data_IF_637077295870
#
_entry.id   IF_637077295870
#
_cell.length_a   1.000
_cell.length_b   1.000
_cell.length_c   1.000
_cell.angle_alpha   90.00
_cell.angle_beta   90.00
_cell.angle_gamma   90.00
#
_symmetry.space_group_name_H-M   'P 1'
#
loop_
_entity.id
_entity.type
_entity.pdbx_description
1 polymer ?
#
# COMPACT_ATOMS: atom_id res chain seq x y z
N UNK A 1 -2.59 13.13 -42.54
CA UNK A 1 -2.95 13.30 -41.41
C UNK A 1 -2.99 12.57 -40.03
N UNK A 2 -1.71 12.88 -39.54
CA UNK A 2 -0.97 11.92 -38.54
C UNK A 2 -2.42 11.29 -37.67
N UNK A 3 -2.18 10.10 -37.10
CA UNK A 3 -3.37 8.99 -36.37
C UNK A 3 -2.92 9.86 -34.83
N UNK A 4 -4.12 10.34 -34.33
CA UNK A 4 -4.05 10.98 -33.33
C UNK A 4 -3.74 9.99 -31.89
N UNK A 5 -2.71 9.43 -31.29
CA UNK A 5 -2.29 8.66 -30.71
C UNK A 5 -3.43 8.62 -29.89
N UNK A 6 -3.88 7.26 -29.06
CA UNK A 6 -5.16 7.75 -27.97
C UNK A 6 -4.00 7.82 -26.77
N UNK A 7 -4.39 8.71 -26.16
CA UNK A 7 -3.46 8.77 -24.72
C UNK A 7 -4.31 7.65 -23.64
N UNK A 8 -3.74 6.93 -22.88
CA UNK A 8 -3.74 5.76 -21.93
C UNK A 8 -3.54 6.63 -20.66
N UNK A 9 -4.37 6.34 -19.51
CA UNK A 9 -3.96 6.69 -17.84
C UNK A 9 -2.63 6.52 -17.64
N UNK A 10 -1.66 5.49 -17.97
CA UNK A 10 -0.66 5.10 -18.05
C UNK A 10 0.68 5.95 -18.46
N UNK A 11 -0.04 6.98 -19.73
CA UNK A 11 1.15 7.67 -20.26
C UNK A 11 1.00 8.96 -19.75
N UNK A 12 -0.65 9.26 -19.09
CA UNK A 12 -0.99 9.91 -18.05
C UNK A 12 -0.37 10.53 -16.88
N UNK A 13 -0.11 9.30 -16.21
CA UNK A 13 1.10 8.93 -14.97
C UNK A 13 2.06 9.18 -15.31
N UNK A 14 2.81 8.12 -16.05
CA UNK A 14 4.47 8.79 -17.14
C UNK A 14 4.48 10.03 -16.91
N UNK A 15 3.82 10.53 -17.72
CA UNK A 15 3.72 12.21 -17.93
C UNK A 15 3.92 13.06 -16.51
N UNK A 16 3.10 12.54 -15.99
CA UNK A 16 2.97 13.28 -14.70
C UNK A 16 3.80 13.32 -13.71
N UNK A 17 4.67 12.25 -13.49
CA UNK A 17 5.84 11.89 -12.57
C UNK A 17 6.97 12.22 -13.47
N UNK A 18 7.28 12.53 -14.54
CA UNK A 18 7.83 13.21 -15.52
C UNK A 18 8.17 14.97 -15.15
N UNK A 19 6.97 15.19 -15.32
CA UNK A 19 6.81 16.91 -15.06
C UNK A 19 7.52 17.07 -13.34
N UNK A 20 7.26 16.49 -12.63
CA UNK A 20 7.32 16.41 -11.12
C UNK A 20 8.73 16.77 -11.33
N UNK A 21 9.54 15.15 -11.58
CA UNK A 21 11.05 15.27 -11.51
C UNK A 21 11.83 16.24 -12.46
N UNK A 22 11.07 16.79 -13.00
CA UNK A 22 12.01 17.99 -14.06
C UNK A 22 11.83 19.76 -13.63
N UNK A 23 10.46 19.53 -12.73
CA UNK A 23 9.85 20.72 -12.22
C UNK A 23 10.08 21.36 -10.80
N UNK A 24 9.99 20.06 -9.92
CA UNK A 24 9.95 19.87 -8.82
C UNK A 24 8.35 20.84 -8.36
N UNK A 25 7.55 20.87 -9.22
CA UNK A 25 6.11 21.14 -8.55
C UNK A 25 4.88 20.12 -9.78
N UNK A 26 4.16 20.55 -9.03
CA UNK A 26 2.34 19.88 -9.53
C UNK A 26 2.43 20.94 -10.84
N UNK A 27 1.53 20.57 -11.97
CA UNK A 27 1.39 21.28 -12.79
C UNK A 27 -0.17 22.34 -12.44
N UNK A 28 0.05 23.99 -13.16
CA UNK A 28 -0.70 24.54 -12.57
C UNK A 28 -1.92 24.49 -12.79
N UNK A 29 -2.18 23.87 -13.91
CA UNK A 29 -3.16 22.94 -14.13
C UNK A 29 -3.63 22.11 -15.41
N UNK A 30 -4.78 21.00 -14.99
CA UNK A 30 -4.75 20.29 -15.75
C UNK A 30 -4.76 20.56 -17.55
N UNK A 31 -5.90 22.04 -18.10
CA UNK A 31 -5.40 22.73 -19.33
C UNK A 31 -3.65 22.86 -19.36
N UNK A 32 -3.08 23.29 -18.91
CA UNK A 32 -1.41 23.43 -19.45
C UNK A 32 -0.77 22.29 -19.07
N UNK A 33 -1.12 20.79 -18.39
CA UNK A 33 -0.43 19.62 -18.33
C UNK A 33 -0.95 19.13 -19.58
N UNK A 34 -2.01 18.99 -20.11
CA UNK A 34 -2.95 18.72 -21.07
C UNK A 34 -1.75 19.40 -22.45
N UNK A 35 -2.08 20.42 -22.82
CA UNK A 35 -1.40 21.49 -23.28
C UNK A 35 0.34 20.88 -23.44
N UNK A 36 0.96 20.89 -22.54
CA UNK A 36 2.21 21.06 -22.81
C UNK A 36 2.83 18.66 -23.30
N UNK A 37 1.59 18.28 -22.62
CA UNK A 37 1.78 16.92 -22.95
C UNK A 37 1.10 16.61 -24.32
N UNK A 38 0.86 17.24 -25.66
CA UNK A 38 0.15 17.34 -26.47
C UNK A 38 -1.61 16.47 -26.60
N UNK A 39 -2.38 16.50 -25.65
CA UNK A 39 -3.28 15.83 -25.75
C UNK A 39 -4.36 16.63 -25.62
N UNK A 40 -6.13 16.58 -25.50
CA UNK A 40 -7.05 17.37 -24.95
C UNK A 40 -7.10 17.53 -23.37
N UNK A 41 -7.48 18.51 -22.84
CA UNK A 41 -7.45 18.21 -21.85
C UNK A 41 -9.17 17.35 -21.16
N UNK A 42 -9.81 17.11 -21.81
CA UNK A 42 -11.11 16.20 -22.18
C UNK A 42 -10.42 15.05 -22.23
N UNK A 43 -9.32 14.49 -22.34
CA UNK A 43 -8.92 13.38 -22.46
C UNK A 43 -8.75 12.75 -20.82
N UNK A 44 -7.55 13.79 -20.50
CA UNK A 44 -7.63 13.68 -18.71
C UNK A 44 -9.51 13.12 -17.95
N UNK A 45 -10.05 14.09 -18.01
CA UNK A 45 -11.60 13.86 -17.47
C UNK A 45 -12.00 12.27 -17.69
N UNK A 46 -11.24 11.78 -18.66
CA UNK A 46 -12.24 10.34 -18.96
C UNK A 46 -11.46 9.27 -18.27
N UNK A 47 -10.47 9.44 -17.76
CA UNK A 47 -9.11 8.90 -16.46
C UNK A 47 -8.83 9.51 -15.20
N UNK A 48 -9.05 10.55 -14.83
CA UNK A 48 -8.91 11.32 -13.25
C UNK A 48 -9.72 12.52 -13.38
N UNK A 49 -10.37 12.65 -12.25
CA UNK A 49 -11.65 14.22 -12.02
C UNK A 49 -10.28 15.15 -12.08
N UNK A 50 -9.10 14.96 -11.67
CA UNK A 50 -8.19 16.25 -11.03
C UNK A 50 -6.71 15.17 -10.44
N UNK A 51 -5.70 16.58 -10.50
CA UNK A 51 -4.42 15.54 -9.52
C UNK A 51 -4.03 14.84 -8.75
N UNK A 52 -5.07 15.16 -7.93
CA UNK A 52 -5.15 13.96 -6.37
C UNK A 52 -5.89 12.58 -7.07
N UNK A 53 -6.75 12.39 -8.13
CA UNK A 53 -7.10 11.44 -8.58
C UNK A 53 -6.11 10.67 -9.20
N UNK A 54 -5.54 11.31 -9.72
CA UNK A 54 -3.93 11.06 -10.59
C UNK A 54 -3.00 10.21 -9.96
N UNK A 55 -2.74 11.27 -8.85
CA UNK A 55 -1.47 10.97 -7.56
C UNK A 55 -1.90 9.76 -7.22
N UNK A 56 -3.07 9.85 -6.70
CA UNK A 56 -3.36 7.92 -6.05
C UNK A 56 -3.75 6.85 -6.82
N UNK A 57 -3.63 7.40 -8.00
CA UNK A 57 -3.42 6.18 -9.32
C UNK A 57 -2.53 5.73 -9.56
N UNK A 58 -1.05 6.92 -9.26
CA UNK A 58 0.23 6.55 -9.52
C UNK A 58 0.86 5.38 -8.28
N UNK A 59 0.16 5.26 -6.77
CA UNK A 59 0.70 4.59 -5.73
C UNK A 59 -0.09 3.31 -6.30
N UNK A 60 -1.28 3.31 -6.54
CA UNK A 60 -2.09 2.09 -7.00
C UNK A 60 -1.23 1.80 -8.00
N UNK A 61 -0.60 2.13 -9.20
CA UNK A 61 -0.01 1.53 -10.00
C UNK A 61 1.24 0.47 -9.97
N UNK A 62 2.12 1.23 -8.60
CA UNK A 62 3.04 0.42 -8.33
C UNK A 62 2.66 -0.57 -7.14
N UNK A 63 1.22 -0.97 -6.63
CA UNK A 63 0.74 -1.77 -6.19
C UNK A 63 0.00 -2.98 -7.35
N UNK A 64 -0.45 -2.48 -8.23
CA UNK A 64 -0.80 -3.42 -9.09
C UNK A 64 0.62 -4.27 -10.15
N UNK A 65 1.43 -3.27 -10.19
CA UNK A 65 3.42 -3.76 -10.63
C UNK A 65 3.40 -4.54 -9.84
N UNK A 66 3.36 -4.63 -8.53
CA UNK A 66 4.06 -5.41 -7.69
C UNK A 66 3.24 -7.00 -7.60
N UNK A 67 1.79 -6.84 -7.62
CA UNK A 67 1.00 -8.28 -8.03
C UNK A 67 1.51 -8.93 -9.41
N UNK A 68 1.60 -8.20 -10.36
CA UNK A 68 1.63 -8.73 -11.79
C UNK A 68 2.96 -9.06 -11.61
N UNK A 69 4.36 -8.94 -11.13
CA UNK A 69 5.59 -9.16 -11.19
C UNK A 69 5.25 -9.88 -9.97
N UNK A 70 4.77 -10.58 -8.89
CA UNK A 70 4.47 -11.90 -7.58
C UNK A 70 4.00 -12.82 -8.92
N UNK A 71 2.80 -12.89 -9.47
CA UNK A 71 1.79 -13.66 -10.25
C UNK A 71 2.56 -14.27 -11.49
N UNK A 72 4.03 -13.88 -11.82
CA UNK A 72 5.04 -14.32 -13.09
C UNK A 72 5.61 -15.56 -12.35
N UNK A 73 5.44 -15.30 -10.91
CA UNK A 73 6.58 -16.40 -10.57
C UNK A 73 5.61 -17.91 -10.37
N UNK A 74 6.38 -19.01 -10.29
CA UNK A 74 5.09 -20.30 -10.77
C UNK A 74 5.19 -20.63 -8.96
N UNK A 75 6.12 -20.42 -8.38
CA UNK A 75 6.07 -20.38 -6.60
C UNK A 75 5.61 -19.84 -5.90
N UNK A 76 5.22 -18.18 -6.57
CA UNK A 76 4.20 -17.56 -5.54
C UNK A 76 2.89 -18.07 -4.87
N UNK A 77 2.29 -18.92 -5.98
CA UNK A 77 1.10 -19.04 -5.68
C UNK A 77 0.99 -20.37 -4.04
N UNK A 78 1.65 -21.38 -4.40
CA UNK A 78 2.24 -21.82 -3.76
C UNK A 78 2.49 -21.55 -2.20
N UNK A 79 3.10 -20.32 -2.05
CA UNK A 79 3.77 -19.63 -1.05
C UNK A 79 2.31 -19.44 0.29
N UNK A 80 2.55 -19.79 1.73
CA UNK A 80 1.61 -19.27 2.76
C UNK A 80 1.75 -18.00 2.93
N UNK A 81 0.56 -17.35 3.79
CA UNK A 81 0.28 -15.77 3.68
C UNK A 81 1.81 -15.12 4.37
N UNK A 82 2.72 -16.20 5.26
CA UNK A 82 3.73 -15.32 5.90
C UNK A 82 4.59 -14.65 4.75
N UNK A 83 5.28 -16.23 3.47
CA UNK A 83 6.20 -15.49 2.97
C UNK A 83 5.12 -15.00 1.45
N UNK A 84 4.09 -14.91 1.02
CA UNK A 84 3.31 -14.03 0.27
C UNK A 84 3.50 -12.62 0.49
N UNK A 85 3.18 -12.24 1.70
CA UNK A 85 3.66 -11.33 2.34
C UNK A 85 5.24 -10.45 2.49
N UNK A 86 6.21 -11.37 2.64
CA UNK A 86 7.29 -10.84 2.54
C UNK A 86 7.52 -10.60 1.36
N UNK A 87 7.57 -11.62 0.28
CA UNK A 87 7.57 -11.47 -1.18
C UNK A 87 7.16 -10.24 -2.23
N UNK A 88 5.99 -10.05 -1.49
CA UNK A 88 5.26 -8.60 -1.53
C UNK A 88 6.13 -7.37 -1.39
N UNK A 89 6.42 -7.59 -0.16
CA UNK A 89 7.53 -6.55 0.73
C UNK A 89 8.59 -6.06 -0.26
N UNK A 90 9.47 -7.04 -0.77
CA UNK A 90 10.68 -6.85 -0.99
C UNK A 90 10.37 -6.30 -2.42
N UNK A 91 9.22 -7.13 -3.52
CA UNK A 91 9.31 -6.79 -4.63
C UNK A 91 8.03 -5.35 -5.02
N UNK A 92 7.49 -4.63 -3.77
CA UNK A 92 6.71 -3.64 -3.55
C UNK A 92 8.01 -2.52 -3.60
N UNK A 93 9.20 -2.70 -2.74
CA UNK A 93 9.81 -2.00 -2.14
C UNK A 93 11.26 -1.42 -3.76
N UNK A 94 11.40 -2.90 -4.05
CA UNK A 94 12.15 -2.81 -5.10
C UNK A 94 11.25 -1.88 -6.29
N UNK A 95 10.20 -2.09 -7.02
CA UNK A 95 9.50 -0.70 -7.31
C UNK A 95 9.54 0.50 -6.56
N UNK A 96 8.91 0.91 -6.03
CA UNK A 96 9.53 1.97 -5.10
C UNK A 96 10.55 2.53 -5.53
N UNK A 97 11.85 1.83 -5.12
CA UNK A 97 13.31 2.23 -5.99
C UNK A 97 13.50 2.23 -6.72
N UNK A 98 13.02 1.46 -7.99
CA UNK A 98 12.76 2.03 -9.53
C UNK A 98 12.16 3.27 -9.41
N UNK A 99 11.52 3.43 -8.78
CA UNK A 99 10.43 5.06 -9.18
C UNK A 99 10.94 6.47 -7.96
N UNK A 100 12.35 6.25 -7.23
CA UNK A 100 12.51 6.62 -5.75
C UNK A 100 12.15 8.09 -5.69
N UNK A 101 12.89 8.91 -7.18
CA UNK A 101 12.48 10.28 -6.79
C UNK A 101 11.31 10.61 -6.96
N UNK A 102 10.29 10.25 -7.69
CA UNK A 102 8.76 10.56 -7.37
C UNK A 102 8.60 10.21 -6.31
N UNK A 103 8.35 9.16 -5.74
CA UNK A 103 8.25 9.06 -4.02
C UNK A 103 8.45 9.49 -2.70
N UNK A 104 9.80 9.87 -2.77
CA UNK A 104 10.44 11.23 -2.15
C UNK A 104 9.83 12.02 -2.36
N UNK A 105 9.59 12.95 -3.36
CA UNK A 105 8.78 14.13 -4.10
C UNK A 105 7.56 13.65 -3.26
N UNK A 106 6.90 12.92 -3.53
CA UNK A 106 5.37 12.55 -3.57
C UNK A 106 5.09 12.60 -1.94
N UNK A 107 5.94 12.02 -0.98
CA UNK A 107 6.11 11.45 0.30
C UNK A 107 6.75 12.75 1.43
N UNK A 108 8.10 13.01 0.98
CA UNK A 108 8.81 14.10 1.48
C UNK A 108 8.14 15.35 1.18
N UNK A 109 8.74 15.74 0.06
CA UNK A 109 8.08 17.12 -0.44
C UNK A 109 6.70 18.05 -0.24
N UNK A 110 6.78 18.91 0.71
CA UNK A 110 5.39 19.73 1.05
C UNK A 110 5.34 19.58 2.39
N UNK A 111 4.89 20.24 3.02
CA UNK A 111 4.73 20.53 4.57
C UNK A 111 2.86 20.04 5.04
N UNK A 112 2.50 19.57 4.17
CA UNK A 112 0.81 19.21 4.24
C UNK A 112 0.54 17.59 4.25
N UNK A 113 1.02 17.14 5.46
CA UNK A 113 0.89 15.73 5.85
C UNK A 113 -0.55 15.20 5.71
N UNK A 114 -1.88 15.47 5.52
CA UNK A 114 -3.10 15.48 4.61
C UNK A 114 -3.15 15.06 3.26
N UNK A 115 -2.14 16.00 2.41
CA UNK A 115 -1.95 15.49 0.94
C UNK A 115 -1.54 13.96 0.97
N UNK A 116 -0.43 13.89 1.56
CA UNK A 116 0.45 12.49 1.30
C UNK A 116 -0.43 11.59 1.97
N UNK A 117 -1.03 11.65 3.08
CA UNK A 117 -2.25 10.62 3.02
C UNK A 117 -2.86 10.24 1.85
N UNK A 118 -3.94 11.79 1.05
CA UNK A 118 -4.87 11.68 0.60
C UNK A 118 -3.93 10.67 -1.00
N UNK A 119 -2.48 10.96 -1.26
CA UNK A 119 -2.45 10.25 -2.26
C UNK A 119 -1.78 8.55 -2.38
N UNK A 120 -2.18 8.42 -0.90
CA UNK A 120 -2.04 7.02 -0.50
C UNK A 120 -3.06 5.93 -0.56
N UNK A 121 -4.77 7.03 -0.46
CA UNK A 121 -5.77 6.51 -0.46
C UNK A 121 -5.65 4.89 -1.73
N UNK A 122 -6.05 5.10 -2.75
CA UNK A 122 -5.61 4.23 -3.13
C UNK A 122 -5.05 2.46 -3.09
N UNK A 123 -4.03 3.33 -2.72
CA UNK A 123 -2.76 2.21 -1.98
C UNK A 123 -3.79 1.45 -0.81
N UNK A 124 -4.00 2.15 0.07
CA UNK A 124 -4.27 1.95 1.47
C UNK A 124 -5.56 0.82 0.85
N UNK A 125 -6.40 0.77 0.04
CA UNK A 125 -7.98 0.25 -0.42
C UNK A 125 -7.25 -1.20 -0.91
N UNK A 126 -6.21 -1.04 -2.13
CA UNK A 126 -5.43 -2.29 -2.68
C UNK A 126 -4.81 -3.36 -1.60
N UNK A 127 -4.27 -2.80 -1.09
CA UNK A 127 -2.93 -3.69 0.11
C UNK A 127 -4.36 -4.13 1.14
N UNK A 128 -5.44 -3.50 1.06
CA UNK A 128 -6.03 -4.06 2.44
C UNK A 128 -6.90 -5.16 1.91
N UNK A 129 -7.02 -5.38 0.45
CA UNK A 129 -7.60 -6.47 -0.14
C UNK A 129 -6.86 -7.40 -0.24
N UNK A 130 -5.45 -7.03 -0.34
CA UNK A 130 -4.59 -7.75 -0.77
C UNK A 130 -4.51 -8.61 0.66
N UNK A 131 -4.08 -7.72 1.80
CA UNK A 131 -4.51 -8.21 2.75
C UNK A 131 -4.95 -9.48 3.74
N UNK A 132 -6.75 -9.03 3.11
CA UNK A 132 -7.65 -9.95 3.18
C UNK A 132 -7.35 -11.12 2.33
N UNK A 133 -6.89 -11.50 1.43
CA UNK A 133 -6.90 -12.48 0.04
C UNK A 133 -5.46 -13.48 0.63
N UNK A 134 -4.77 -12.76 1.42
CA UNK A 134 -3.79 -13.60 2.59
C UNK A 134 -4.09 -15.02 2.92
N UNK A 135 -5.61 -15.12 3.50
CA UNK A 135 -6.14 -15.74 4.64
C UNK A 135 -5.35 -16.20 5.67
N UNK A 136 -4.78 -15.11 6.37
CA UNK A 136 -3.79 -15.12 7.84
C UNK A 136 -4.59 -15.84 8.65
N UNK A 137 -4.36 -16.87 9.01
CA UNK A 137 -5.24 -17.70 10.36
C UNK A 137 -5.16 -16.79 12.05
N UNK A 138 -6.73 -16.84 11.86
CA UNK A 138 -6.87 -15.69 13.67
C UNK A 138 -7.68 -16.80 13.79
N UNK A 139 -7.81 -16.08 15.41
CA UNK A 139 -8.18 -16.75 16.51
C UNK A 139 -10.13 -17.31 15.99
N UNK A 140 -10.24 -18.80 16.17
CA UNK A 140 -11.78 -18.99 16.01
C UNK A 140 -12.71 -18.74 17.55
N UNK A 141 -13.46 -17.56 16.81
CA UNK A 141 -14.52 -16.86 18.03
C UNK A 141 -15.79 -16.78 17.91
N UNK A 142 -16.43 -17.50 18.54
CA UNK A 142 -17.60 -17.89 18.90
C UNK A 142 -18.67 -16.77 18.73
N UNK A 143 -18.72 -15.32 18.47
CA UNK A 143 -18.85 -14.23 17.93
C UNK A 143 -18.62 -13.59 16.76
N UNK A 144 -19.75 -13.30 16.18
CA UNK A 144 -19.81 -12.69 14.31
C UNK A 144 -18.75 -10.93 15.10
N UNK A 145 -19.72 -10.33 15.77
CA UNK A 145 -18.85 -8.83 15.62
C UNK A 145 -17.39 -8.81 16.72
N UNK A 146 -16.74 -10.39 17.19
CA UNK A 146 -14.96 -9.99 17.51
C UNK A 146 -14.35 -10.73 16.56
N UNK A 147 -15.05 -11.48 15.06
CA UNK A 147 -14.37 -11.80 14.13
C UNK A 147 -14.31 -10.75 13.40
N UNK A 148 -15.33 -9.96 12.95
CA UNK A 148 -15.55 -8.81 12.47
C UNK A 148 -14.32 -7.39 12.85
N UNK A 149 -14.34 -7.08 14.54
CA UNK A 149 -13.32 -6.29 14.94
C UNK A 149 -11.75 -7.28 14.68
N UNK A 150 -11.17 -8.37 14.81
CA UNK A 150 -10.11 -9.33 14.34
C UNK A 150 -9.93 -8.49 12.86
N UNK A 151 -10.89 -9.22 11.92
CA UNK A 151 -10.10 -8.54 10.83
C UNK A 151 -10.04 -6.96 10.51
N UNK A 152 -10.87 -6.37 10.88
CA UNK A 152 -10.41 -4.73 10.64
C UNK A 152 -9.20 -4.57 11.65
N UNK A 153 -8.83 -5.03 12.81
CA UNK A 153 -7.88 -4.59 13.12
C UNK A 153 -6.27 -5.30 12.33
N UNK A 154 -6.46 -6.53 11.77
CA UNK A 154 -5.56 -6.94 10.68
C UNK A 154 -5.13 -6.45 9.87
N UNK A 155 -6.20 -5.56 8.74
CA UNK A 155 -5.97 -4.68 7.86
C UNK A 155 -5.62 -3.94 8.32
N UNK A 156 -5.52 -2.83 9.67
CA UNK A 156 -5.49 -1.65 9.88
C UNK A 156 -3.58 -1.76 10.62
N UNK A 157 -3.68 -2.57 11.24
CA UNK A 157 -2.44 -2.95 11.86
C UNK A 157 -1.13 -3.71 10.35
N UNK A 158 -1.60 -4.06 9.69
CA UNK A 158 -1.00 -3.90 8.14
C UNK A 158 -0.43 -2.99 7.30
N UNK A 159 -1.85 -2.50 7.62
CA UNK A 159 -1.35 -0.93 6.70
C UNK A 159 -0.40 0.23 7.64
N UNK A 160 -0.64 -0.36 8.84
CA UNK A 160 0.16 0.58 9.59
C UNK A 160 1.91 0.62 9.69
N UNK A 161 1.67 -1.09 9.43
CA UNK A 161 3.22 -1.60 8.88
C UNK A 161 3.93 -0.95 8.08
N UNK A 162 2.88 -1.19 7.11
CA UNK A 162 3.58 -0.58 5.30
C UNK A 162 3.88 0.59 5.67
N UNK A 163 3.15 1.06 6.13
CA UNK A 163 3.61 3.26 6.20
C UNK A 163 4.49 3.33 6.95
N UNK A 164 5.49 2.68 8.38
CA UNK A 164 6.41 2.46 8.70
C UNK A 164 7.64 1.91 7.81
N UNK A 165 7.27 1.25 7.27
CA UNK A 165 8.26 0.49 6.20
C UNK A 165 8.62 1.56 5.42
N UNK A 166 7.53 2.12 4.86
CA UNK A 166 7.98 3.22 3.89
C UNK A 166 8.69 4.05 4.82
N UNK A 167 8.14 4.63 5.68
CA UNK A 167 9.24 5.86 6.16
C UNK A 167 10.34 5.11 6.47
N UNK A 168 10.94 4.06 6.94
CA UNK A 168 12.19 3.43 7.16
C UNK A 168 12.96 3.57 5.96
N UNK A 169 12.02 3.12 4.85
CA UNK A 169 13.05 3.00 3.36
C UNK A 169 13.47 4.46 2.89
N UNK A 170 12.75 5.47 3.05
CA UNK A 170 12.45 6.42 2.68
C UNK A 170 14.56 7.76 3.71
N UNK A 171 14.01 6.98 4.79
CA UNK A 171 14.80 7.35 5.73
C UNK A 171 16.56 6.66 5.52
N UNK A 172 16.43 5.35 5.05
CA UNK A 172 17.15 4.36 4.67
C UNK A 172 18.29 4.91 3.86
N UNK A 173 19.46 5.18 4.38
CA UNK A 173 20.92 5.45 3.69
C UNK A 173 21.90 4.50 3.37
N UNK A 174 21.48 2.96 3.58
CA UNK A 174 22.44 2.26 3.45
C UNK A 174 22.42 2.07 2.05
N UNK A 175 23.56 1.17 1.25
CA UNK A 175 23.76 0.74 -0.25
C UNK A 175 22.54 -0.24 -0.44
N UNK A 176 21.96 -0.05 -1.32
CA UNK A 176 20.78 -0.74 -1.90
C UNK A 176 19.72 -1.06 -1.05
N UNK A 177 19.77 0.02 -0.02
CA UNK A 177 18.33 -0.16 0.94
C UNK A 177 18.58 -1.70 1.89
N UNK A 178 19.90 -1.95 2.32
CA UNK A 178 20.04 -2.97 2.55
C UNK A 178 18.70 -3.48 4.23
N UNK A 179 18.91 -2.39 4.63
CA UNK A 179 18.81 -2.05 6.26
C UNK A 179 17.21 -2.68 5.92
N UNK A 180 16.24 -1.30 5.31
CA UNK A 180 14.92 -1.66 4.75
C UNK A 180 14.57 -3.13 4.32
N UNK A 181 15.64 -3.91 3.45
CA UNK A 181 15.42 -5.28 3.75
C UNK A 181 15.12 -6.14 4.65
N UNK A 182 16.23 -6.16 6.20
CA UNK A 182 16.34 -6.57 7.22
C UNK A 182 15.29 -6.20 8.17
N UNK A 183 14.94 -4.89 7.80
CA UNK A 183 13.37 -4.68 8.06
C UNK A 183 12.37 -4.93 8.17
N UNK A 184 11.80 -5.39 6.69
CA UNK A 184 10.92 -5.93 6.17
C UNK A 184 10.78 -7.43 6.74
N UNK A 185 11.84 -8.17 6.38
CA UNK A 185 12.07 -9.65 7.45
C UNK A 185 11.61 -9.65 9.46
N UNK A 186 12.32 -8.67 9.45
CA UNK A 186 12.29 -9.25 10.81
C UNK A 186 10.62 -8.23 11.37
N UNK A 187 10.07 -7.21 10.97
CA UNK A 187 8.58 -6.58 11.50
C UNK A 187 8.31 -7.91 10.65
N UNK A 188 7.87 -8.01 9.55
CA UNK A 188 6.38 -9.26 9.02
C UNK A 188 6.80 -10.74 9.95
N UNK A 189 7.86 -11.16 9.90
CA UNK A 189 8.17 -12.21 10.95
C UNK A 189 7.82 -12.09 12.09
N UNK A 190 8.29 -10.78 13.02
CA UNK A 190 7.38 -10.73 14.43
C UNK A 190 6.09 -10.42 14.34
N UNK A 191 5.35 -10.14 13.26
CA UNK A 191 4.07 -9.59 13.14
C UNK A 191 2.65 -11.00 13.38
N UNK A 192 3.75 -12.06 12.41
CA UNK A 192 3.00 -13.40 12.73
C UNK A 192 3.56 -14.14 13.61
N UNK A 193 4.45 -13.66 14.11
CA UNK A 193 4.67 -14.80 15.43
C UNK A 193 3.84 -13.99 16.38
N UNK A 194 3.48 -12.93 16.61
CA UNK A 194 2.71 -12.38 17.63
C UNK A 194 1.01 -12.75 17.76
N UNK A 195 0.76 -12.98 16.25
CA UNK A 195 -0.36 -13.84 15.94
C UNK A 195 -1.03 -14.87 16.32
N UNK A 196 0.15 -15.92 16.35
CA UNK A 196 0.22 -16.80 16.73
C UNK A 196 1.03 -17.62 17.85
N UNK A 197 0.84 -16.38 18.77
CA UNK A 197 1.55 -16.65 19.94
C UNK A 197 0.45 -16.91 21.00
N UNK A 198 1.25 -17.63 21.96
CA UNK A 198 -0.03 -18.54 23.36
C UNK A 198 -0.05 -17.25 24.09
N UNK A 199 0.12 -16.42 24.56
CA UNK A 199 -0.18 -15.40 25.20
C UNK A 199 -1.30 -14.20 24.98
N UNK A 200 -1.71 -14.30 23.25
CA UNK A 200 -2.78 -13.59 22.71
C UNK A 200 -4.26 -14.44 22.85
N UNK A 201 -3.62 -15.71 23.00
CA UNK A 201 -5.04 -17.06 22.95
C UNK A 201 -5.71 -16.69 24.71
N UNK A 202 -4.07 -16.82 25.65
CA UNK A 202 -4.62 -16.96 26.83
C UNK A 202 -5.30 -15.29 27.33
N UNK A 203 -5.09 -14.23 26.72
CA UNK A 203 -5.63 -13.05 27.31
C UNK A 203 -7.03 -12.96 26.78
N UNK A 204 -7.24 -13.55 25.46
CA UNK A 204 -8.54 -13.77 24.84
C UNK A 204 -9.51 -14.85 25.78
N UNK A 205 -9.02 -15.72 26.11
CA UNK A 205 -9.48 -16.95 26.85
C UNK A 205 -9.54 -16.46 28.84
N UNK A 206 -8.88 -15.49 29.14
CA UNK A 206 -9.17 -14.54 30.17
C UNK A 206 -10.38 -13.83 29.63
N UNK A 207 -10.19 -12.63 28.89
CA UNK A 207 -11.50 -12.46 28.49
C UNK A 207 -12.98 -12.81 28.55
N UNK A 208 -13.21 -14.04 27.99
CA UNK A 208 -13.96 -15.03 27.83
C UNK A 208 -14.48 -15.30 29.20
N UNK A 209 -13.48 -15.82 30.11
CA UNK A 209 -13.49 -15.88 31.45
C UNK A 209 -14.76 -15.20 32.10
N UNK A 210 -13.62 -14.46 31.66
CA UNK A 210 -14.31 -12.75 32.81
C UNK A 210 -15.97 -12.58 32.56
N UNK A 211 -16.13 -12.40 31.11
CA UNK A 211 -17.74 -12.09 30.23
C UNK A 211 -18.09 -13.30 31.08
N UNK A 212 -18.28 -14.42 31.01
CA UNK A 212 -18.99 -15.31 31.37
C UNK A 212 -19.11 -15.35 32.91
N UNK A 213 -17.93 -15.17 33.67
CA UNK A 213 -18.39 -15.00 35.11
C UNK A 213 -19.23 -13.72 35.68
N UNK A 214 -19.22 -12.96 34.83
CA UNK A 214 -19.75 -11.45 34.92
C UNK A 214 -21.54 -11.84 34.61
N UNK A 215 -21.99 -12.31 33.73
CA UNK A 215 -23.31 -12.82 33.61
C UNK A 215 -23.79 -14.08 34.44
N UNK A 216 -22.57 -15.14 34.52
CA UNK A 216 -23.77 -16.13 35.70
C UNK A 216 -23.86 -15.17 37.43
N UNK A 217 -23.37 -14.38 37.41
CA UNK A 217 -23.37 -13.83 38.39
C UNK A 217 -24.87 -12.37 38.90
N UNK A 218 -25.09 -12.55 37.50
CA UNK A 218 -26.06 -11.45 37.63
C UNK A 218 -27.43 -11.69 37.19
#
# INVERSE_FOLDING_TARGET
MAKKKTITSSDMISFYMEHILEHNTQPKSVHSFAKANNFEEAQFYKYFGNFEALEQSIFKAFLDNTHTVLEKSNDYESFDARNKLLSFYYTFFEILTANRSYVFYALEHGKDRLKKLQSLQKLKQGFAHYVDSLEIPLLELKQETLEKVQHKTLKESAWIQLLVTIKFWLEDTSPSFEKTDIFIEKSVNTSFDLIDTKPLKSIIDLGKFLYKEKIHKS
#
